data_IF_103979806265
#
_entry.id   IF_103979806265
#
_cell.length_a   1.000
_cell.length_b   1.000
_cell.length_c   1.000
_cell.angle_alpha   90.00
_cell.angle_beta   90.00
_cell.angle_gamma   90.00
#
_symmetry.space_group_name_H-M   'P 1'
#
loop_
_entity.id
_entity.type
_entity.pdbx_description
1 polymer ?
#
# COMPACT_ATOMS: atom_id res chain seq x y z
N UNK A 1 -15.45 37.93 1.47
CA UNK A 1 -16.11 37.36 2.36
C UNK A 1 -16.57 35.94 2.61
N UNK A 2 -15.78 35.00 1.36
CA UNK A 2 -15.49 33.47 1.05
C UNK A 2 -13.87 33.38 2.39
N UNK A 3 -13.29 34.46 1.62
CA UNK A 3 -11.69 34.12 2.38
C UNK A 3 -11.62 34.11 3.71
N UNK A 4 -12.45 35.15 4.42
CA UNK A 4 -12.58 35.70 5.97
C UNK A 4 -13.26 34.15 6.03
N UNK A 5 -14.43 33.70 6.08
CA UNK A 5 -14.90 32.37 6.47
C UNK A 5 -14.27 30.94 6.51
N UNK A 6 -13.02 31.40 5.67
CA UNK A 6 -11.88 29.61 5.45
C UNK A 6 -10.86 30.16 6.28
N UNK A 7 -10.71 31.78 7.00
CA UNK A 7 -9.77 31.80 7.53
C UNK A 7 -10.11 31.57 9.34
N UNK A 8 -11.25 31.83 9.05
CA UNK A 8 -11.76 31.54 10.83
C UNK A 8 -11.85 30.36 10.79
N UNK A 9 -12.44 29.49 9.92
CA UNK A 9 -13.03 28.01 9.75
C UNK A 9 -12.31 27.26 8.70
N UNK A 10 -11.06 27.04 8.86
CA UNK A 10 -10.60 26.15 7.60
C UNK A 10 -10.70 24.82 7.13
N UNK A 11 -12.01 23.99 7.92
CA UNK A 11 -12.42 22.98 7.88
C UNK A 11 -13.90 22.85 6.70
N UNK A 12 -14.26 24.51 6.69
CA UNK A 12 -15.28 24.12 6.40
C UNK A 12 -15.67 24.29 4.26
N UNK A 13 -15.94 22.98 4.20
CA UNK A 13 -15.92 22.92 2.77
C UNK A 13 -17.70 23.27 2.11
N UNK A 14 -17.73 23.70 0.89
CA UNK A 14 -18.43 24.08 0.21
C UNK A 14 -20.25 24.28 0.47
N UNK A 15 -20.96 22.95 1.33
CA UNK A 15 -21.40 23.00 1.96
C UNK A 15 -21.66 23.86 2.92
N UNK A 16 -21.03 23.67 4.03
CA UNK A 16 -21.26 24.62 5.09
C UNK A 16 -20.95 26.14 4.69
N UNK A 17 -19.65 26.25 3.73
CA UNK A 17 -19.75 27.75 3.11
C UNK A 17 -20.97 28.48 2.50
N UNK A 18 -21.60 27.31 1.93
CA UNK A 18 -23.02 27.85 1.33
C UNK A 18 -24.22 28.18 2.37
N UNK A 19 -24.00 27.58 3.38
CA UNK A 19 -25.06 27.58 4.46
C UNK A 19 -24.64 29.17 5.21
N UNK A 20 -23.21 29.08 5.64
CA UNK A 20 -22.66 30.50 5.70
C UNK A 20 -22.99 32.06 5.59
N UNK A 21 -23.06 31.53 3.96
CA UNK A 21 -23.30 32.71 3.05
C UNK A 21 -24.79 33.16 3.31
N UNK A 22 -25.77 31.90 3.12
CA UNK A 22 -27.04 32.30 3.42
C UNK A 22 -27.69 33.19 4.71
N UNK A 23 -26.83 32.36 5.74
CA UNK A 23 -27.24 33.19 6.91
C UNK A 23 -27.02 34.79 7.06
N UNK A 24 -26.00 35.17 5.92
CA UNK A 24 -25.16 36.30 6.30
C UNK A 24 -26.37 37.14 4.74
N UNK A 25 -27.20 36.47 4.37
CA UNK A 25 -28.04 36.99 3.38
C UNK A 25 -27.63 37.17 1.82
N UNK A 26 -26.73 36.19 1.55
CA UNK A 26 -26.15 35.81 0.12
C UNK A 26 -26.77 34.99 -0.07
N UNK A 27 -27.61 34.36 -1.70
CA UNK A 27 -28.33 33.99 -1.89
C UNK A 27 -27.27 32.84 -2.60
N UNK A 28 -26.23 32.02 -2.44
CA UNK A 28 -25.17 31.29 -2.79
C UNK A 28 -25.30 29.59 -2.89
N UNK A 29 -25.64 29.03 -3.79
CA UNK A 29 -26.12 27.63 -3.53
C UNK A 29 -24.74 26.76 -3.41
N UNK A 30 -24.75 25.60 -3.22
CA UNK A 30 -23.30 24.90 -2.65
C UNK A 30 -22.53 24.43 -4.05
N UNK A 31 -23.07 24.46 -5.25
CA UNK A 31 -22.03 24.81 -6.42
C UNK A 31 -21.35 26.00 -6.50
N UNK A 32 -22.45 27.21 -6.62
CA UNK A 32 -21.61 28.33 -6.89
C UNK A 32 -20.57 28.60 -5.94
N UNK A 33 -20.83 28.21 -4.33
CA UNK A 33 -19.62 28.51 -3.34
C UNK A 33 -18.69 27.66 -3.69
N UNK A 34 -18.71 26.19 -4.07
CA UNK A 34 -17.50 25.58 -4.52
C UNK A 34 -16.83 26.25 -5.83
N UNK A 35 -17.46 27.02 -6.47
CA UNK A 35 -16.86 26.94 -7.76
C UNK A 35 -16.06 28.33 -7.35
N UNK A 36 -16.36 29.10 -6.16
CA UNK A 36 -15.66 30.43 -5.71
C UNK A 36 -14.70 29.95 -4.66
N UNK A 37 -14.50 28.81 -3.89
CA UNK A 37 -14.23 28.68 -3.54
C UNK A 37 -12.31 28.08 -4.41
N UNK A 38 -12.77 27.42 -5.87
CA UNK A 38 -11.92 27.29 -6.59
C UNK A 38 -10.88 28.37 -7.47
N UNK A 39 -12.03 28.79 -7.59
CA UNK A 39 -11.36 30.11 -8.23
C UNK A 39 -10.53 31.46 -7.16
N UNK A 40 -10.36 30.80 -6.14
CA UNK A 40 -9.83 31.78 -4.89
C UNK A 40 -8.52 30.32 -4.44
N UNK A 41 -8.49 29.53 -4.89
CA UNK A 41 -7.67 28.60 -4.70
C UNK A 41 -8.01 27.86 -2.99
N UNK A 42 -8.90 28.35 -2.67
CA UNK A 42 -9.29 27.41 -1.12
C UNK A 42 -9.82 26.02 -1.23
N UNK A 43 -9.02 25.69 -0.19
CA UNK A 43 -9.25 24.11 -0.29
C UNK A 43 -9.38 24.14 0.93
N UNK A 44 -10.82 23.31 1.44
CA UNK A 44 -10.88 22.64 3.20
C UNK A 44 -9.44 21.98 3.40
N UNK A 45 -9.92 21.90 4.90
CA UNK A 45 -8.28 21.18 5.41
C UNK A 45 -9.12 20.24 6.26
N UNK A 46 -8.94 19.17 5.78
CA UNK A 46 -9.55 17.69 6.22
C UNK A 46 -8.40 17.08 6.98
N UNK A 47 -8.60 16.07 8.78
CA UNK A 47 -7.56 15.28 8.78
C UNK A 47 -8.03 14.34 7.59
N UNK A 48 -6.63 13.80 7.01
CA UNK A 48 -6.43 12.88 5.58
C UNK A 48 -6.72 11.51 6.72
N UNK A 49 -7.36 10.82 6.08
CA UNK A 49 -7.63 8.76 6.12
C UNK A 49 -6.71 8.89 7.08
N UNK A 50 -6.64 7.81 7.88
CA UNK A 50 -5.52 7.28 8.86
C UNK A 50 -5.26 5.96 7.94
N UNK A 51 -4.37 5.89 7.44
CA UNK A 51 -3.87 5.00 6.17
C UNK A 51 -3.19 3.80 7.46
N UNK A 52 -3.13 3.63 8.59
CA UNK A 52 -2.58 2.90 9.48
C UNK A 52 -3.84 1.91 9.77
N UNK A 53 -4.91 2.28 9.65
CA UNK A 53 -5.87 2.11 10.13
C UNK A 53 -6.21 0.98 8.90
N UNK A 54 -6.54 -0.40 9.54
CA UNK A 54 -6.67 -1.49 8.76
C UNK A 54 -8.30 -1.32 8.22
N UNK A 55 -8.61 -1.54 6.89
CA UNK A 55 -9.64 -1.64 6.76
C UNK A 55 -10.59 -2.63 7.22
N UNK A 56 -11.37 -1.89 7.73
CA UNK A 56 -12.72 -3.76 8.42
C UNK A 56 -12.92 -4.53 7.17
N UNK A 57 -12.73 -4.32 6.48
CA UNK A 57 -12.61 -5.90 5.19
C UNK A 57 -12.03 -6.41 4.76
N UNK A 58 -10.38 -6.16 5.52
CA UNK A 58 -9.30 -6.97 5.20
C UNK A 58 -9.40 -8.30 5.95
N UNK A 59 -9.57 -9.31 4.76
CA UNK A 59 -9.65 -10.71 5.37
C UNK A 59 -8.83 -11.38 6.03
N UNK A 60 -8.47 -11.55 7.71
CA UNK A 60 -7.36 -12.12 8.35
C UNK A 60 -7.21 -13.53 7.68
N UNK A 61 -5.98 -13.42 7.54
CA UNK A 61 -5.98 -15.21 7.18
C UNK A 61 -4.92 -15.70 8.29
N UNK A 62 -5.14 -16.66 9.30
CA UNK A 62 -4.29 -17.26 9.85
C UNK A 62 -2.46 -17.35 9.45
N UNK A 63 -1.58 -16.41 10.21
CA UNK A 63 -0.67 -17.06 9.96
C UNK A 63 -0.25 -18.78 9.88
N UNK A 64 0.45 -18.99 8.99
CA UNK A 64 0.19 -20.33 8.81
C UNK A 64 1.69 -21.33 9.36
N UNK A 65 2.63 -20.37 10.17
CA UNK A 65 3.97 -20.73 10.89
C UNK A 65 3.80 -20.57 11.85
N UNK A 66 2.78 -20.05 12.93
CA UNK A 66 2.73 -19.52 14.12
C UNK A 66 3.27 -20.61 14.88
N UNK A 67 2.71 -22.46 14.88
CA UNK A 67 3.11 -23.15 15.83
C UNK A 67 3.69 -24.48 14.21
N UNK A 68 4.63 -23.96 13.64
CA UNK A 68 4.98 -25.19 12.45
C UNK A 68 6.06 -25.37 12.95
N UNK A 69 6.19 -26.78 13.00
CA UNK A 69 8.02 -27.72 13.26
C UNK A 69 8.27 -27.26 11.93
N UNK A 70 9.23 -26.56 11.47
CA UNK A 70 10.18 -26.74 10.79
C UNK A 70 11.53 -27.97 10.69
N UNK A 71 11.05 -29.41 9.96
CA UNK A 71 11.72 -30.38 10.19
C UNK A 71 12.70 -30.82 8.81
N UNK A 72 12.46 -30.36 7.72
CA UNK A 72 13.16 -30.65 6.40
C UNK A 72 13.27 -30.04 5.32
N UNK A 73 13.87 -29.77 4.27
CA UNK A 73 14.11 -28.47 3.70
C UNK A 73 12.60 -28.40 2.54
N UNK A 74 12.27 -27.62 1.95
CA UNK A 74 11.53 -27.06 1.09
C UNK A 74 10.13 -27.29 1.90
N UNK A 75 10.03 -27.28 3.38
CA UNK A 75 8.70 -26.79 3.99
C UNK A 75 7.90 -25.19 3.73
N UNK A 76 8.88 -24.77 4.46
CA UNK A 76 8.22 -23.31 4.17
C UNK A 76 9.72 -22.33 3.68
N UNK A 77 9.36 -21.26 2.98
CA UNK A 77 10.25 -20.56 2.12
C UNK A 77 10.10 -19.37 2.56
N UNK A 78 10.54 -18.37 2.66
CA UNK A 78 10.47 -16.77 2.80
C UNK A 78 10.94 -16.26 2.00
N UNK A 79 9.68 -15.18 1.10
CA UNK A 79 10.07 -13.97 0.29
C UNK A 79 10.90 -12.66 0.80
N UNK A 80 11.66 -12.01 0.30
CA UNK A 80 11.95 -10.55 0.88
C UNK A 80 12.40 -10.12 0.32
N UNK A 81 12.25 -8.72 0.33
CA UNK A 81 12.91 -7.19 -0.94
C UNK A 81 13.62 -6.78 -0.02
N UNK A 82 14.96 -6.53 -0.58
CA UNK A 82 16.13 -5.25 -0.22
C UNK A 82 16.58 -4.24 -0.88
N UNK A 83 17.13 -3.44 -0.44
CA UNK A 83 17.66 -2.62 -1.39
C UNK A 83 19.32 -2.32 -1.52
N UNK A 84 20.14 -2.76 -2.70
CA UNK A 84 21.27 -2.94 -2.84
C UNK A 84 21.49 -1.45 -3.35
N UNK A 85 22.47 -0.65 -2.33
CA UNK A 85 23.22 0.70 -2.72
C UNK A 85 24.30 0.57 -3.60
N UNK A 86 24.00 1.44 -4.37
CA UNK A 86 25.06 1.91 -5.89
C UNK A 86 25.34 2.63 -5.73
N UNK A 87 26.50 3.26 -6.50
CA UNK A 87 27.11 4.99 -6.49
C UNK A 87 25.96 6.00 -6.93
N UNK A 88 25.38 5.72 -8.06
CA UNK A 88 24.07 6.37 -8.24
C UNK A 88 22.77 5.80 -8.38
N UNK A 89 22.83 5.77 -6.67
CA UNK A 89 20.91 4.53 -6.73
C UNK A 89 20.94 3.98 -6.07
N UNK A 90 19.97 3.12 -6.04
CA UNK A 90 19.79 1.54 -5.88
C UNK A 90 18.97 0.51 -6.63
N UNK A 91 19.53 -0.44 -6.16
CA UNK A 91 18.68 -1.98 -6.52
C UNK A 91 17.84 -2.17 -6.26
N UNK A 92 16.88 -2.99 -6.66
CA UNK A 92 16.18 -4.02 -5.46
C UNK A 92 16.61 -5.46 -5.64
N UNK A 93 16.40 -6.15 -4.62
CA UNK A 93 16.60 -7.53 -4.50
C UNK A 93 16.10 -8.73 -4.34
N UNK A 94 15.14 -9.47 -4.71
CA UNK A 94 14.10 -10.10 -4.75
C UNK A 94 14.82 -11.62 -4.05
N UNK A 95 14.71 -11.98 -2.77
CA UNK A 95 15.59 -13.25 -2.61
C UNK A 95 14.35 -13.97 -1.72
N UNK A 96 14.63 -15.33 -2.08
CA UNK A 96 13.78 -16.89 -1.41
C UNK A 96 14.18 -17.52 -0.76
N UNK A 97 14.05 -17.53 0.69
CA UNK A 97 14.91 -18.74 1.24
C UNK A 97 14.10 -19.86 1.81
N UNK A 98 14.53 -20.66 2.01
CA UNK A 98 14.07 -22.16 2.22
C UNK A 98 14.49 -22.07 3.76
N UNK A 99 13.34 -21.98 4.67
CA UNK A 99 13.95 -21.87 6.29
C UNK A 99 14.57 -22.83 7.18
N UNK A 100 14.43 -24.34 6.34
CA UNK A 100 15.50 -25.56 7.19
C UNK A 100 16.68 -25.39 6.49
N UNK A 101 16.95 -25.51 5.45
CA UNK A 101 18.24 -25.35 5.30
C UNK A 101 18.96 -23.62 4.96
N UNK A 102 18.53 -22.60 5.00
CA UNK A 102 18.59 -21.72 5.38
C UNK A 102 19.26 -20.89 3.47
N UNK A 103 19.57 -21.87 2.75
CA UNK A 103 19.66 -21.82 1.27
C UNK A 103 18.43 -20.62 0.20
N UNK A 104 19.82 -19.74 -0.53
CA UNK A 104 18.87 -19.05 -1.34
C UNK A 104 18.33 -19.79 -2.29
N UNK A 105 16.99 -20.18 -2.51
CA UNK A 105 16.82 -21.26 -3.29
C UNK A 105 16.18 -20.46 -4.85
N UNK A 106 15.66 -19.02 -4.80
CA UNK A 106 15.86 -18.35 -5.87
C UNK A 106 15.73 -16.84 -6.02
N UNK A 107 16.17 -16.00 -6.89
CA UNK A 107 16.37 -14.80 -6.57
C UNK A 107 16.09 -13.66 -8.02
N UNK A 108 16.18 -12.15 -7.40
CA UNK A 108 16.23 -11.40 -8.92
C UNK A 108 16.57 -10.17 -8.23
N UNK A 109 17.20 -9.73 -9.52
CA UNK A 109 17.97 -8.01 -9.12
C UNK A 109 16.93 -7.04 -10.20
N UNK A 110 16.78 -5.78 -10.00
CA UNK A 110 16.36 -5.37 -10.93
C UNK A 110 16.32 -3.93 -10.34
N UNK A 111 16.25 -2.24 -11.45
CA UNK A 111 16.05 -1.38 -11.31
C UNK A 111 14.69 -0.60 -10.55
N UNK A 112 14.19 -1.48 -10.99
CA UNK A 112 12.63 -0.91 -10.47
C UNK A 112 11.84 -2.15 -9.89
N UNK A 113 10.87 -1.32 -8.32
CA UNK A 113 10.26 -2.43 -7.72
C UNK A 113 8.98 -2.86 -8.48
N UNK A 114 8.98 -3.72 -9.25
CA UNK A 114 7.98 -4.67 -10.12
C UNK A 114 7.54 -5.89 -9.78
N UNK A 115 6.36 -5.84 -9.83
CA UNK A 115 5.71 -7.84 -9.52
C UNK A 115 6.84 -8.60 -10.41
N UNK A 116 7.13 -8.45 -11.36
CA UNK A 116 7.99 -9.01 -12.53
C UNK A 116 9.16 -9.66 -11.77
N UNK A 117 9.97 -9.30 -11.26
CA UNK A 117 10.91 -9.24 -10.34
C UNK A 117 10.97 -10.25 -9.33
N UNK A 118 9.68 -10.55 -8.74
CA UNK A 118 9.04 -11.70 -7.65
C UNK A 118 8.48 -12.57 -8.36
N UNK A 119 8.03 -12.18 -9.22
CA UNK A 119 7.66 -13.23 -10.05
C UNK A 119 8.99 -14.10 -11.16
N UNK A 120 9.62 -13.55 -11.29
CA UNK A 120 11.15 -14.04 -11.73
C UNK A 120 11.95 -15.51 -10.70
N UNK A 121 12.23 -14.42 -9.74
CA UNK A 121 12.49 -14.96 -8.68
C UNK A 121 11.88 -16.43 -8.06
N UNK A 122 10.30 -16.51 -7.96
CA UNK A 122 9.29 -17.75 -8.16
C UNK A 122 9.64 -18.44 -8.79
N UNK A 123 9.69 -18.11 -10.29
CA UNK A 123 10.24 -19.39 -12.04
C UNK A 123 11.72 -19.50 -11.16
N UNK A 124 12.30 -19.33 -10.81
CA UNK A 124 13.74 -19.78 -10.84
C UNK A 124 13.40 -21.04 -9.19
N UNK A 125 13.11 -20.33 -8.04
CA UNK A 125 13.04 -21.01 -6.97
C UNK A 125 12.15 -22.34 -7.09
N UNK A 126 11.43 -22.17 -8.20
CA UNK A 126 10.14 -23.52 -8.22
C UNK A 126 10.45 -24.62 -9.65
N UNK A 127 11.86 -24.45 -9.93
CA UNK A 127 12.73 -25.15 -10.99
C UNK A 127 13.34 -26.01 -9.88
N UNK A 128 14.31 -25.98 -9.15
CA UNK A 128 14.50 -25.76 -7.41
C UNK A 128 13.84 -27.14 -6.93
N UNK A 129 12.45 -26.79 -6.25
CA UNK A 129 11.55 -27.41 -5.77
C UNK A 129 10.17 -26.31 -5.26
N UNK A 130 9.51 -27.12 -4.80
CA UNK A 130 7.92 -26.63 -4.09
C UNK A 130 8.15 -26.28 -2.90
N UNK A 131 7.59 -25.73 -2.42
CA UNK A 131 7.68 -25.41 -0.93
C UNK A 131 6.20 -25.71 -0.40
N UNK A 132 5.74 -26.70 0.26
CA UNK A 132 4.42 -26.18 1.37
C UNK A 132 3.61 -25.24 1.73
N UNK A 133 4.74 -24.24 1.99
CA UNK A 133 4.23 -22.94 2.26
C UNK A 133 5.31 -21.62 2.20
N UNK A 134 4.70 -20.42 1.06
CA UNK A 134 5.33 -19.43 1.02
C UNK A 134 4.91 -18.64 1.90
N UNK A 135 5.59 -17.67 2.95
CA UNK A 135 5.79 -16.74 3.66
C UNK A 135 6.06 -15.57 3.05
N UNK A 136 5.20 -14.22 3.09
CA UNK A 136 5.76 -12.70 2.49
C UNK A 136 5.60 -12.15 3.31
N UNK A 137 6.27 -10.59 3.66
CA UNK A 137 6.04 -9.75 4.68
C UNK A 137 5.03 -8.69 3.44
N UNK A 138 5.29 -8.88 2.64
CA UNK A 138 4.29 -7.67 1.01
C UNK A 138 2.71 -8.23 0.92
N UNK A 139 2.62 -8.81 1.84
CA UNK A 139 0.82 -9.49 1.97
C UNK A 139 -0.46 -7.78 1.46
N UNK A 140 0.31 -7.32 0.49
CA UNK A 140 -0.95 -6.31 -0.27
C UNK A 140 -1.79 -7.28 -1.00
N UNK A 141 -3.04 -8.08 -0.87
CA UNK A 141 -4.13 -8.90 -1.43
C UNK A 141 -3.96 -8.54 -3.03
N UNK A 142 -3.37 -7.67 -3.60
CA UNK A 142 -3.29 -7.54 -4.79
C UNK A 142 -2.36 -7.73 -5.73
N UNK A 143 -1.03 -8.70 -5.06
CA UNK A 143 -0.28 -8.92 -5.95
C UNK A 143 0.77 -10.33 -6.01
N UNK A 144 -0.26 -11.34 -5.62
CA UNK A 144 -0.18 -12.12 -5.79
C UNK A 144 -0.73 -13.28 -7.01
N UNK A 145 -0.06 -13.50 -7.69
CA UNK A 145 -0.89 -14.33 -9.20
C UNK A 145 -1.14 -15.51 -8.58
N UNK A 146 -2.59 -16.16 -8.48
CA UNK A 146 -2.88 -17.18 -8.37
C UNK A 146 -1.82 -18.41 -8.50
N UNK A 147 -0.67 -18.82 -7.70
CA UNK A 147 0.22 -19.63 -8.93
C UNK A 147 -0.08 -21.44 -8.51
N UNK A 148 -1.96 -21.23 -8.15
CA UNK A 148 -2.09 -22.88 -7.84
C UNK A 148 -3.48 -22.97 -8.07
N UNK A 149 -3.70 -23.28 -9.30
CA UNK A 149 -4.67 -23.78 -10.24
C UNK A 149 -4.19 -24.51 -11.05
#
# INVERSE_FOLDING_TARGET
IIDHLHTDNPTWGARQMSAQLKLRGYQVGRRKAGRYMREMDITPIYPKMNLSKRMKQAKVCPYLLRNAVIDRPNQAWSIDITYLPMKHGFLYLTAIIDWYSRCIVGWDVDDTLDTTMVINACKKAFKVAKPLIINSDYAEEKTMPKFFD
#
